data_IF_466668050365
#
_entry.id   IF_466668050365
#
_cell.length_a   1.000
_cell.length_b   1.000
_cell.length_c   1.000
_cell.angle_alpha   90.00
_cell.angle_beta   90.00
_cell.angle_gamma   90.00
#
_symmetry.space_group_name_H-M   'P 1'
#
loop_
_entity.id
_entity.type
_entity.pdbx_description
1 polymer ?
#
# COMPACT_ATOMS: atom_id res chain seq x y z
N UNK A 1 -17.26 16.19 22.35
CA UNK A 1 -15.92 16.23 22.72
C UNK A 1 -15.23 16.92 22.04
N UNK A 2 -14.72 18.25 22.05
CA UNK A 2 -13.23 19.09 22.01
C UNK A 2 -12.14 17.76 22.18
N UNK A 3 -11.54 16.98 20.94
CA UNK A 3 -10.59 16.25 20.79
C UNK A 3 -9.22 16.61 20.43
N UNK A 4 -9.29 17.83 19.50
CA UNK A 4 -8.03 18.60 19.18
C UNK A 4 -7.38 19.32 20.33
N UNK A 5 -7.76 19.97 21.43
CA UNK A 5 -6.65 20.60 22.22
C UNK A 5 -5.87 19.26 22.99
N UNK A 6 -6.30 18.43 22.87
CA UNK A 6 -5.78 17.28 24.22
C UNK A 6 -4.41 16.37 23.33
N UNK A 7 -4.31 16.40 21.97
CA UNK A 7 -3.12 15.73 21.52
C UNK A 7 -2.59 16.38 20.37
N UNK A 8 -2.64 17.83 20.08
CA UNK A 8 -2.18 19.02 19.74
C UNK A 8 -1.94 18.74 18.26
N UNK A 9 -1.44 19.70 17.32
CA UNK A 9 -1.65 19.18 15.44
C UNK A 9 -0.16 18.25 15.64
N UNK A 10 1.24 18.36 15.79
CA UNK A 10 2.15 17.60 15.91
C UNK A 10 1.72 16.02 15.72
N UNK A 11 0.72 15.62 16.48
CA UNK A 11 0.40 14.34 16.93
C UNK A 11 -0.17 14.00 15.75
N UNK A 12 -1.83 14.85 14.94
CA UNK A 12 -2.76 14.85 13.97
C UNK A 12 -1.85 14.58 12.97
N UNK A 13 -0.45 15.53 12.52
CA UNK A 13 0.44 15.18 11.26
C UNK A 13 0.97 13.86 11.07
N UNK A 14 1.61 13.30 12.24
CA UNK A 14 2.24 12.06 12.64
C UNK A 14 1.42 10.79 12.32
N UNK A 15 -0.09 11.08 12.73
CA UNK A 15 -1.20 9.89 12.34
C UNK A 15 -1.50 10.22 11.11
N UNK A 16 -1.70 11.27 10.63
CA UNK A 16 -2.11 11.52 8.73
C UNK A 16 -1.25 11.02 8.14
N UNK A 17 0.20 10.87 8.53
CA UNK A 17 1.72 10.20 7.26
C UNK A 17 1.75 9.06 7.69
N UNK A 18 1.09 8.47 9.10
CA UNK A 18 0.77 6.86 8.91
C UNK A 18 -0.56 6.61 7.93
N UNK A 19 -1.54 6.91 7.96
CA UNK A 19 -2.85 6.84 7.21
C UNK A 19 -2.42 7.48 5.90
N UNK A 20 -1.72 8.11 5.54
CA UNK A 20 -1.05 8.62 4.01
C UNK A 20 -0.14 7.38 3.78
N UNK A 21 0.34 6.76 4.33
CA UNK A 21 0.83 5.51 3.72
C UNK A 21 0.50 4.39 3.22
N UNK A 22 -0.77 4.03 4.31
CA UNK A 22 -1.44 2.84 4.08
C UNK A 22 -2.40 3.61 2.53
N UNK A 23 -2.92 4.90 2.00
CA UNK A 23 -3.57 4.88 1.02
C UNK A 23 -2.73 5.06 -0.22
N UNK A 24 -1.26 5.01 0.06
CA UNK A 24 -0.28 5.03 -1.45
C UNK A 24 -0.37 3.18 -1.34
N UNK A 25 -0.36 2.80 -0.34
CA UNK A 25 0.06 1.14 -0.97
C UNK A 25 -1.49 0.15 -1.47
N UNK A 26 -2.52 1.26 -0.62
CA UNK A 26 -3.93 0.48 -1.44
C UNK A 26 -3.97 0.81 -2.60
N UNK A 27 -3.31 1.97 -3.42
CA UNK A 27 -3.24 2.68 -4.80
C UNK A 27 -2.92 1.77 -5.20
N UNK A 28 -1.59 1.20 -4.93
CA UNK A 28 -0.22 0.63 -5.85
C UNK A 28 -0.92 -0.70 -5.75
N UNK A 29 -1.54 -1.20 -4.68
CA UNK A 29 -1.99 -2.54 -4.58
C UNK A 29 -3.00 -2.95 -6.23
N UNK A 30 -3.93 -1.67 -6.57
CA UNK A 30 -4.54 -1.55 -7.71
C UNK A 30 -4.42 -1.43 -8.62
N UNK A 31 -2.81 -0.97 -8.77
CA UNK A 31 -2.24 -0.36 -9.92
C UNK A 31 -1.21 -2.18 -10.51
N UNK A 32 -1.30 -3.06 -9.13
CA UNK A 32 -0.80 -4.40 -9.99
C UNK A 32 -1.35 -4.72 -11.02
N UNK A 33 -2.65 -4.69 -10.81
CA UNK A 33 -3.54 -5.40 -12.05
C UNK A 33 -2.99 -5.19 -13.28
N UNK A 34 -3.14 -3.83 -14.04
CA UNK A 34 -2.83 -3.51 -15.19
C UNK A 34 -1.26 -3.47 -15.54
N UNK A 35 -0.58 -3.79 -14.63
CA UNK A 35 0.79 -3.49 -14.38
C UNK A 35 1.48 -5.15 -14.73
N UNK A 36 0.57 -5.98 -14.42
CA UNK A 36 0.46 -7.64 -14.35
C UNK A 36 1.11 -7.64 -15.97
N UNK A 37 0.34 -7.10 -17.26
CA UNK A 37 0.40 -7.60 -18.34
C UNK A 37 1.53 -6.83 -18.96
N UNK A 38 2.19 -6.11 -18.63
CA UNK A 38 3.80 -5.42 -18.80
C UNK A 38 4.80 -6.41 -18.40
N UNK A 39 4.39 -7.23 -16.75
CA UNK A 39 5.15 -7.73 -16.37
C UNK A 39 5.84 -9.15 -17.32
N UNK A 40 4.45 -9.68 -17.78
CA UNK A 40 4.57 -11.07 -18.61
C UNK A 40 5.36 -10.83 -19.64
N UNK A 41 5.81 -9.25 -19.84
CA UNK A 41 6.90 -9.30 -21.43
C UNK A 41 8.72 -9.20 -20.79
N UNK A 42 8.44 -9.07 -19.42
CA UNK A 42 9.99 -9.26 -19.32
C UNK A 42 10.71 -10.65 -18.92
N UNK A 43 11.64 -10.68 -19.10
CA UNK A 43 12.64 -12.38 -18.90
C UNK A 43 12.82 -12.64 -17.32
N UNK A 44 12.27 -14.04 -17.56
CA UNK A 44 11.85 -14.41 -15.75
C UNK A 44 12.50 -14.10 -14.67
N UNK A 45 13.63 -13.45 -14.58
CA UNK A 45 14.07 -13.41 -13.35
C UNK A 45 13.84 -12.18 -12.64
N UNK A 46 13.39 -11.05 -13.92
CA UNK A 46 12.71 -9.74 -13.66
C UNK A 46 11.10 -9.65 -13.37
N UNK A 47 10.59 -10.47 -13.52
CA UNK A 47 8.91 -10.90 -13.53
C UNK A 47 9.29 -12.01 -11.78
N UNK A 48 10.00 -12.34 -11.19
CA UNK A 48 10.08 -12.81 -10.18
C UNK A 48 10.02 -11.65 -9.39
N UNK A 49 10.89 -10.48 -9.54
CA UNK A 49 10.79 -9.32 -8.52
C UNK A 49 10.03 -8.12 -8.56
N UNK A 50 9.33 -8.29 -9.82
CA UNK A 50 7.81 -7.63 -9.95
C UNK A 50 6.59 -7.88 -9.32
N UNK A 51 6.83 -9.34 -9.40
CA UNK A 51 5.88 -10.32 -8.63
C UNK A 51 5.94 -10.38 -6.89
N UNK A 52 7.26 -10.29 -6.08
CA UNK A 52 7.41 -9.91 -5.11
C UNK A 52 6.91 -8.68 -4.34
N UNK A 53 6.89 -7.07 -5.88
CA UNK A 53 6.73 -5.77 -5.32
C UNK A 53 5.42 -6.07 -5.09
N UNK A 54 4.67 -6.67 -5.97
CA UNK A 54 3.45 -6.48 -6.25
C UNK A 54 2.21 -7.09 -5.11
N UNK A 55 3.00 -8.14 -4.53
CA UNK A 55 2.92 -9.07 -2.92
C UNK A 55 2.98 -7.94 -1.97
N UNK A 56 4.42 -7.04 -1.85
CA UNK A 56 4.64 -6.17 -0.61
C UNK A 56 3.96 -5.25 -0.71
N UNK A 57 2.55 -4.70 -1.82
CA UNK A 57 2.00 -3.84 -1.82
C UNK A 57 1.29 -3.77 -1.41
N UNK A 58 0.47 -5.21 -1.62
CA UNK A 58 -1.00 -6.39 -1.61
C UNK A 58 -0.82 -6.30 0.20
N UNK A 59 0.35 -6.79 0.87
CA UNK A 59 0.30 -7.20 1.96
C UNK A 59 0.60 -6.01 2.98
N UNK A 60 1.97 -4.88 2.53
CA UNK A 60 1.75 -3.50 3.30
C UNK A 60 0.44 -2.69 3.39
N UNK A 61 -0.52 -3.08 2.06
CA UNK A 61 -1.79 -2.12 2.40
C UNK A 61 -2.97 -3.06 3.44
N UNK A 62 -2.50 -4.37 3.97
CA UNK A 62 -3.61 -5.06 4.74
C UNK A 62 -4.68 -5.64 3.93
N UNK A 63 -4.31 -5.58 2.62
CA UNK A 63 -5.55 -5.93 1.48
C UNK A 63 -5.51 -7.61 1.78
N UNK A 64 -4.99 -8.19 2.49
CA UNK A 64 -4.42 -9.50 2.49
C UNK A 64 -5.59 -9.74 3.55
N UNK A 65 -6.86 -9.64 3.73
CA UNK A 65 -8.06 -9.66 4.94
C UNK A 65 -8.93 -10.17 4.13
N UNK A 66 -8.95 -11.60 3.47
CA UNK A 66 -9.88 -12.24 2.79
C UNK A 66 -10.29 -13.18 3.86
N UNK A 67 -11.95 -12.54 4.57
CA UNK A 67 -12.74 -13.98 5.31
C UNK A 67 -13.22 -15.08 4.48
N UNK A 68 -12.34 -16.02 4.58
CA UNK A 68 -12.40 -17.14 4.55
C UNK A 68 -13.68 -18.13 4.76
#
# INVERSE_FOLDING_TARGET
AKIIPSVGLAALLNWMVHYFNLGVYSVLSQLSEPLQSWVKNLPPRQQYYFHRWFDAWRYGSGGDYDVG
#
